data_IF_526028650612
#
_entry.id   IF_526028650612
#
_cell.length_a   1.000
_cell.length_b   1.000
_cell.length_c   1.000
_cell.angle_alpha   90.00
_cell.angle_beta   90.00
_cell.angle_gamma   90.00
#
_symmetry.space_group_name_H-M   'P 1'
#
loop_
_entity.id
_entity.type
_entity.pdbx_description
1 polymer ?
#
# COMPACT_ATOMS: atom_id res chain seq x y z
N UNK A 1 -18.10 -0.05 -16.79
CA UNK A 1 -18.01 -0.12 -15.58
C UNK A 1 -17.77 0.68 -14.23
N UNK A 2 -18.84 1.01 -13.19
CA UNK A 2 -19.35 1.33 -11.71
C UNK A 2 -17.82 1.33 -10.94
N UNK A 3 -18.07 2.73 -11.23
CA UNK A 3 -16.65 3.21 -10.48
C UNK A 3 -16.96 4.23 -9.15
N UNK A 4 -16.76 4.36 -7.93
CA UNK A 4 -17.17 5.13 -6.93
C UNK A 4 -16.21 5.66 -6.49
N UNK A 5 -15.69 6.99 -6.64
CA UNK A 5 -14.05 7.52 -6.14
C UNK A 5 -15.31 8.09 -4.40
N UNK A 6 -14.01 8.18 -3.56
CA UNK A 6 -14.29 8.97 -1.90
C UNK A 6 -13.01 9.36 -2.07
N UNK A 7 -13.22 10.78 -2.02
CA UNK A 7 -12.16 11.61 -1.34
C UNK A 7 -12.35 11.78 -0.18
N UNK A 8 -10.83 12.08 0.83
CA UNK A 8 -10.92 12.15 2.05
C UNK A 8 -11.23 13.85 2.10
N UNK A 9 -11.54 14.07 2.97
CA UNK A 9 -12.28 15.33 3.56
C UNK A 9 -11.09 16.01 5.02
N UNK A 10 -10.53 15.07 5.55
CA UNK A 10 -9.94 15.88 6.57
C UNK A 10 -9.88 14.82 7.88
N UNK A 11 -9.99 15.67 8.45
CA UNK A 11 -10.03 15.37 10.17
C UNK A 11 -11.24 14.88 10.47
N UNK A 12 -11.78 13.89 10.96
CA UNK A 12 -13.36 13.69 11.22
C UNK A 12 -14.25 12.61 9.99
N UNK A 13 -13.80 12.46 8.79
CA UNK A 13 -14.31 11.30 8.11
C UNK A 13 -14.40 10.01 8.75
N UNK A 14 -15.57 10.00 9.37
CA UNK A 14 -15.83 8.78 10.42
C UNK A 14 -16.61 7.64 9.45
N UNK A 15 -16.35 6.57 9.43
CA UNK A 15 -16.51 5.33 9.36
C UNK A 15 -15.97 4.31 9.98
N UNK A 16 -15.01 4.38 10.88
CA UNK A 16 -14.70 3.86 12.47
C UNK A 16 -13.74 4.16 13.09
N UNK A 17 -13.94 5.45 14.11
CA UNK A 17 -13.04 5.80 15.00
C UNK A 17 -11.45 6.24 14.94
N UNK A 18 -10.32 6.30 14.16
CA UNK A 18 -9.48 7.01 13.58
C UNK A 18 -9.62 7.86 12.82
N UNK A 19 -8.59 9.03 12.69
CA UNK A 19 -8.59 9.69 11.73
C UNK A 19 -7.75 9.36 10.47
N UNK A 20 -7.92 9.87 8.91
CA UNK A 20 -7.36 9.12 7.98
C UNK A 20 -8.06 7.98 7.46
N UNK A 21 -9.41 7.36 8.16
CA UNK A 21 -9.85 6.51 7.39
C UNK A 21 -11.32 6.74 6.53
N UNK A 22 -11.05 6.62 5.41
CA UNK A 22 -11.93 6.42 4.38
C UNK A 22 -12.61 5.09 4.12
N UNK A 23 -14.09 5.23 4.75
CA UNK A 23 -14.68 3.73 5.27
C UNK A 23 -15.86 3.22 4.51
N UNK A 24 -15.75 1.91 4.39
CA UNK A 24 -16.98 1.10 3.81
C UNK A 24 -17.54 1.45 2.51
N UNK A 25 -17.01 0.99 1.63
CA UNK A 25 -18.53 0.75 0.31
C UNK A 25 -19.03 -0.38 0.30
N UNK A 26 -20.37 -0.40 -0.27
CA UNK A 26 -21.45 -1.31 -0.32
C UNK A 26 -21.15 -1.72 -1.69
N UNK A 27 -20.90 -2.82 -2.60
CA UNK A 27 -20.50 -3.37 -3.60
C UNK A 27 -21.92 -3.47 -4.70
N UNK A 28 -21.38 -3.34 -5.80
CA UNK A 28 -22.45 -3.87 -7.06
C UNK A 28 -23.13 -5.37 -6.72
N UNK A 29 -24.25 -5.57 -7.35
CA UNK A 29 -24.88 -6.93 -6.93
C UNK A 29 -24.17 -8.47 -6.96
N UNK A 30 -22.97 -8.59 -7.70
CA UNK A 30 -22.34 -9.75 -7.85
C UNK A 30 -21.58 -9.39 -6.53
N UNK A 31 -21.18 -9.02 -5.92
CA UNK A 31 -20.18 -8.03 -4.58
C UNK A 31 -21.16 -7.94 -3.72
N UNK A 32 -21.58 -9.17 -2.34
CA UNK A 32 -22.20 -9.14 -1.18
C UNK A 32 -22.72 -8.13 -0.48
N UNK A 33 -23.85 -7.87 0.20
CA UNK A 33 -23.85 -6.56 1.39
C UNK A 33 -22.67 -6.36 2.18
N UNK A 34 -21.68 -7.32 2.18
CA UNK A 34 -20.78 -7.24 3.69
C UNK A 34 -19.50 -7.09 2.85
N UNK A 35 -19.47 -5.91 2.21
CA UNK A 35 -18.08 -4.96 1.73
C UNK A 35 -17.63 -4.48 2.77
N UNK A 36 -16.37 -4.50 3.31
CA UNK A 36 -15.64 -3.76 4.38
C UNK A 36 -14.26 -3.19 3.49
N UNK A 37 -14.24 -2.09 3.47
CA UNK A 37 -12.98 -1.35 3.32
C UNK A 37 -12.21 -0.67 4.03
N UNK A 38 -11.46 -0.80 4.86
CA UNK A 38 -10.71 0.28 5.91
C UNK A 38 -9.49 1.02 4.76
N UNK A 39 -9.30 2.26 4.48
CA UNK A 39 -8.06 2.37 4.02
C UNK A 39 -7.24 3.65 5.22
N UNK A 40 -6.15 3.61 5.26
CA UNK A 40 -5.45 4.74 5.77
C UNK A 40 -4.36 5.46 5.22
N UNK A 41 -4.38 7.07 5.39
CA UNK A 41 -3.37 7.77 5.10
C UNK A 41 -2.23 8.62 6.02
N UNK A 42 -1.28 8.52 5.91
CA UNK A 42 -0.47 9.16 7.23
C UNK A 42 -0.52 10.33 7.82
N UNK A 43 -1.05 10.98 8.44
CA UNK A 43 -1.07 12.58 8.40
C UNK A 43 -0.23 13.09 9.96
N UNK A 44 0.60 12.21 10.21
CA UNK A 44 1.18 12.42 11.69
C UNK A 44 2.39 12.29 11.96
N UNK A 45 3.24 11.51 10.33
CA UNK A 45 4.71 11.84 10.29
C UNK A 45 5.02 12.63 8.73
N UNK A 46 5.63 13.68 8.53
CA UNK A 46 6.03 14.16 7.64
C UNK A 46 6.58 13.32 6.48
N UNK A 47 7.19 12.37 7.29
CA UNK A 47 8.85 11.86 6.76
C UNK A 47 8.57 10.34 5.87
N UNK A 48 7.49 9.85 6.67
CA UNK A 48 6.74 8.63 5.54
C UNK A 48 5.74 8.62 5.40
N UNK A 49 5.71 8.20 4.09
CA UNK A 49 4.08 7.34 3.48
C UNK A 49 3.57 5.95 3.80
N UNK A 50 2.38 6.16 4.49
CA UNK A 50 1.59 4.71 4.79
C UNK A 50 0.62 4.60 3.90
N UNK A 51 0.20 4.08 3.25
CA UNK A 51 -1.25 3.35 2.87
C UNK A 51 -1.59 2.33 2.75
N UNK A 52 -2.93 1.69 3.46
CA UNK A 52 -3.51 0.48 4.15
C UNK A 52 -4.80 0.29 3.31
N UNK A 53 -4.83 -0.92 2.66
CA UNK A 53 -6.29 -0.97 1.96
C UNK A 53 -6.67 -2.44 3.08
N UNK A 54 -7.43 -2.68 4.13
CA UNK A 54 -7.93 -3.91 4.71
C UNK A 54 -9.03 -4.00 3.55
N UNK A 55 -9.48 -5.11 3.49
CA UNK A 55 -11.10 -5.82 2.90
C UNK A 55 -11.26 -7.07 3.61
N UNK A 56 -12.65 -7.29 3.57
CA UNK A 56 -13.67 -8.23 3.34
C UNK A 56 -14.23 -8.58 2.34
N UNK A 57 -14.44 -8.50 1.33
CA UNK A 57 -15.12 -9.08 0.46
C UNK A 57 -16.07 -10.82 -0.43
N UNK A 58 -17.55 -10.44 0.16
CA UNK A 58 -18.11 -11.34 -0.63
C UNK A 58 -18.70 -11.76 -1.99
N UNK A 59 -18.57 -12.43 -2.19
CA UNK A 59 -19.28 -12.51 -3.92
C UNK A 59 -20.63 -13.39 -3.93
N UNK A 60 -21.57 -13.53 -4.48
CA UNK A 60 -22.74 -14.60 -4.89
C UNK A 60 -22.09 -14.95 -6.06
N UNK A 61 -21.43 -14.60 -7.20
CA UNK A 61 -21.31 -15.06 -8.63
C UNK A 61 -19.87 -14.54 -8.88
N UNK A 62 -19.49 -15.13 -10.12
CA UNK A 62 -17.89 -14.76 -10.77
C UNK A 62 -17.84 -12.81 -11.09
N UNK A 63 -16.33 -12.86 -10.93
CA UNK A 63 -16.15 -11.54 -10.81
C UNK A 63 -15.02 -10.59 -10.39
N UNK A 64 -14.80 -9.60 -10.81
CA UNK A 64 -13.38 -9.18 -10.24
C UNK A 64 -13.89 -7.93 -9.58
N UNK A 65 -13.54 -7.28 -8.55
CA UNK A 65 -13.19 -6.03 -7.60
C UNK A 65 -11.61 -5.55 -7.71
N UNK A 66 -11.65 -4.60 -7.82
CA UNK A 66 -10.58 -3.05 -8.04
C UNK A 66 -10.77 -2.45 -6.44
N UNK A 67 -9.76 -2.55 -5.71
CA UNK A 67 -9.71 -1.70 -4.51
C UNK A 67 -8.49 -0.71 -4.66
N UNK A 68 -8.37 0.10 -5.07
CA UNK A 68 -6.84 1.45 -5.37
C UNK A 68 -7.34 2.50 -4.00
N UNK A 69 -6.00 2.82 -3.51
CA UNK A 69 -6.01 3.90 -2.81
C UNK A 69 -4.91 4.84 -3.54
N UNK A 70 -4.83 5.75 -3.50
CA UNK A 70 -3.81 6.97 -4.02
C UNK A 70 -3.81 8.12 -3.50
N UNK A 71 -2.76 8.62 -3.13
CA UNK A 71 -2.49 10.16 -2.54
C UNK A 71 -1.25 10.87 -3.71
N UNK A 72 -1.64 11.98 -3.46
CA UNK A 72 -1.19 12.95 -4.48
C UNK A 72 -0.59 14.43 -3.54
N UNK A 73 0.66 15.02 -4.15
CA UNK A 73 1.56 16.06 -3.90
C UNK A 73 2.37 15.54 -2.74
N UNK A 74 2.72 14.17 -3.01
CA UNK A 74 3.77 13.55 -1.98
C UNK A 74 5.42 14.63 -2.40
N UNK A 75 6.74 14.51 -1.21
CA UNK A 75 7.62 14.96 -1.42
C UNK A 75 8.77 13.87 -1.28
N UNK A 76 9.84 13.91 -1.97
CA UNK A 76 10.56 13.09 -1.94
C UNK A 76 11.62 13.18 -1.05
N UNK A 77 11.70 14.21 -0.29
CA UNK A 77 13.10 14.92 0.37
C UNK A 77 13.15 14.08 1.43
N UNK A 78 13.02 13.05 2.45
CA UNK A 78 13.72 11.99 2.58
C UNK A 78 13.66 10.21 2.31
N UNK A 79 12.72 10.14 1.45
CA UNK A 79 12.06 8.62 1.33
C UNK A 79 13.32 7.82 0.46
N UNK A 80 13.76 6.54 0.61
CA UNK A 80 14.72 5.70 -0.03
C UNK A 80 14.30 4.41 -0.14
N UNK A 81 13.41 3.74 0.86
CA UNK A 81 13.07 2.81 0.80
C UNK A 81 11.67 1.97 0.93
N UNK A 82 10.89 1.31 0.07
CA UNK A 82 9.74 0.98 0.11
C UNK A 82 9.65 -0.49 0.60
N UNK A 83 8.24 -0.52 1.77
CA UNK A 83 8.14 -1.84 1.78
C UNK A 83 6.24 -2.05 1.30
N UNK A 84 5.89 -3.67 0.56
CA UNK A 84 4.77 -3.95 0.68
C UNK A 84 4.44 -5.37 0.99
N UNK A 85 3.38 -5.49 2.11
CA UNK A 85 2.69 -6.47 2.60
C UNK A 85 1.57 -6.64 2.42
N UNK A 86 1.24 -8.08 2.18
CA UNK A 86 -0.21 -8.10 1.67
C UNK A 86 -0.26 -9.82 2.78
N UNK A 87 -1.26 -9.53 3.07
CA UNK A 87 -2.11 -11.14 3.83
C UNK A 87 -3.28 -11.50 3.77
N UNK A 88 -3.74 -12.43 4.10
CA UNK A 88 -5.21 -12.47 3.69
C UNK A 88 -5.83 -14.14 3.39
N UNK A 89 -6.72 -14.29 3.37
CA UNK A 89 -7.72 -15.53 3.46
C UNK A 89 -8.63 -15.49 1.65
N UNK A 90 -8.32 -16.44 0.91
CA UNK A 90 -9.36 -16.61 0.18
C UNK A 90 -10.32 -17.99 -0.05
N UNK A 91 -11.38 -18.34 -0.78
CA UNK A 91 -12.12 -19.10 -0.70
C UNK A 91 -11.56 -20.18 -2.25
N UNK A 92 -11.80 -21.11 -2.14
CA UNK A 92 -11.65 -21.98 -3.49
C UNK A 92 -12.22 -21.44 -4.58
N UNK A 93 -11.81 -21.14 -5.89
CA UNK A 93 -11.46 -20.34 -7.01
C UNK A 93 -12.13 -18.83 -6.73
N UNK A 94 -11.16 -18.06 -5.73
CA UNK A 94 -10.62 -16.54 -5.33
C UNK A 94 -9.24 -16.84 -5.54
N UNK A 95 -8.78 -15.38 -6.06
CA UNK A 95 -7.38 -15.11 -6.49
C UNK A 95 -7.64 -13.30 -6.05
N UNK A 96 -6.33 -13.15 -5.52
CA UNK A 96 -5.61 -11.77 -5.22
C UNK A 96 -4.09 -11.44 -5.64
N UNK A 97 -4.66 -10.17 -6.59
CA UNK A 97 -3.37 -9.83 -7.06
C UNK A 97 -3.01 -8.10 -6.63
N UNK A 98 -1.81 -7.89 -6.59
CA UNK A 98 -1.52 -6.57 -6.01
C UNK A 98 -0.82 -6.13 -7.00
N UNK A 99 -0.68 -4.69 -6.67
CA UNK A 99 0.20 -3.92 -7.07
C UNK A 99 0.81 -2.13 -6.66
N UNK A 100 1.35 -1.90 -6.48
CA UNK A 100 2.21 -0.35 -5.99
C UNK A 100 2.92 0.37 -7.32
N UNK A 101 2.07 1.67 -7.56
CA UNK A 101 2.82 2.38 -8.60
C UNK A 101 3.18 3.73 -7.94
N UNK A 102 4.07 4.76 -8.37
CA UNK A 102 5.36 5.82 -8.34
C UNK A 102 4.44 6.18 -10.03
N UNK A 103 3.91 7.48 -9.56
CA UNK A 103 3.55 8.38 -10.83
C UNK A 103 4.52 10.25 -10.75
N UNK A 104 5.18 10.60 -11.51
CA UNK A 104 5.95 11.48 -11.48
C UNK A 104 5.20 12.65 -12.13
N UNK A 105 3.77 12.33 -12.89
CA UNK A 105 3.00 13.18 -13.31
C UNK A 105 2.17 14.16 -11.81
N UNK A 106 2.39 13.25 -11.12
CA UNK A 106 1.61 13.45 -9.73
C UNK A 106 -0.05 13.32 -9.55
N UNK A 107 -0.38 12.30 -10.53
CA UNK A 107 -1.98 11.97 -11.33
C UNK A 107 -2.30 10.83 -9.96
N UNK A 108 -3.53 11.36 -9.12
CA UNK A 108 -4.37 10.76 -8.77
C UNK A 108 -4.38 9.01 -9.25
N UNK A 109 -4.61 7.80 -9.06
CA UNK A 109 -4.30 6.96 -9.48
C UNK A 109 -3.61 6.45 -10.71
N UNK A 110 -2.71 7.18 -10.78
CA UNK A 110 -1.52 7.58 -11.94
C UNK A 110 -0.45 5.64 -11.74
N UNK A 111 -0.40 5.13 -12.73
CA UNK A 111 0.48 4.04 -13.01
C UNK A 111 1.66 4.17 -13.23
N UNK A 112 2.32 5.37 -14.17
CA UNK A 112 3.87 5.71 -14.44
C UNK A 112 4.59 4.46 -14.30
N UNK A 113 5.14 4.41 -13.37
CA UNK A 113 5.81 3.62 -12.58
C UNK A 113 5.65 2.18 -11.87
N UNK A 114 5.91 1.04 -12.21
CA UNK A 114 5.44 -0.24 -11.38
C UNK A 114 6.79 -0.38 -9.86
N UNK A 115 6.79 0.42 -8.38
CA UNK A 115 7.27 -0.28 -7.56
C UNK A 115 7.03 -1.49 -7.01
N UNK A 116 5.84 -2.14 -6.63
CA UNK A 116 6.02 -3.42 -6.80
C UNK A 116 4.79 -4.13 -7.71
N UNK A 117 4.73 -5.28 -7.71
CA UNK A 117 3.76 -6.01 -8.22
C UNK A 117 3.43 -7.63 -7.84
N UNK A 118 2.48 -8.46 -7.54
CA UNK A 118 2.32 -9.79 -7.28
C UNK A 118 1.38 -10.51 -7.73
N UNK A 119 1.21 -11.63 -7.21
CA UNK A 119 0.05 -12.13 -7.63
C UNK A 119 -0.44 -13.13 -8.90
N UNK A 120 -1.50 -13.76 -9.23
CA UNK A 120 -2.26 -13.97 -8.31
C UNK A 120 -2.25 -15.04 -7.67
N UNK A 121 -2.46 -14.22 -6.47
CA UNK A 121 -2.09 -15.32 -4.64
C UNK A 121 -3.77 -16.40 -5.09
N UNK A 122 -3.59 -17.81 -4.90
CA UNK A 122 -4.57 -18.20 -5.37
C UNK A 122 -4.54 -19.76 -4.03
N UNK A 123 -3.73 -19.53 -3.08
CA UNK A 123 -3.76 -20.28 -2.12
C UNK A 123 -5.09 -19.85 -0.85
N UNK A 124 -5.68 -20.56 -0.18
CA UNK A 124 -6.55 -20.73 0.69
C UNK A 124 -6.33 -19.23 1.68
N UNK A 125 -5.13 -19.26 2.79
CA UNK A 125 -4.08 -18.42 2.78
C UNK A 125 -3.12 -18.02 2.26
N UNK A 126 -2.94 -16.61 2.27
CA UNK A 126 -1.68 -15.96 1.17
C UNK A 126 -0.91 -15.19 2.17
N UNK A 127 0.17 -14.78 1.85
CA UNK A 127 1.20 -13.86 2.34
C UNK A 127 2.35 -13.63 2.02
N UNK A 128 2.34 -12.28 1.32
CA UNK A 128 3.55 -11.75 0.81
C UNK A 128 3.93 -10.22 0.96
N UNK A 129 5.25 -10.21 1.34
CA UNK A 129 6.31 -9.13 1.76
C UNK A 129 7.58 -8.47 0.35
N UNK A 130 7.36 -7.59 -0.05
CA UNK A 130 8.46 -7.25 -0.83
C UNK A 130 9.01 -5.83 -0.13
N UNK A 131 10.17 -5.60 -0.70
CA UNK A 131 10.79 -4.47 -0.51
C UNK A 131 12.21 -4.01 -1.79
N UNK A 132 12.13 -3.11 -1.68
CA UNK A 132 12.93 -1.95 -3.09
C UNK A 132 13.32 -1.12 -2.28
N UNK A 133 14.60 -0.72 -2.96
CA UNK A 133 14.98 0.90 -2.83
C UNK A 133 14.04 1.73 -3.94
N UNK A 134 14.23 3.52 -3.44
CA UNK A 134 12.95 4.14 -4.34
C UNK A 134 14.15 4.78 -4.97
N UNK A 135 14.13 4.71 -6.12
CA UNK A 135 15.28 5.53 -7.35
C UNK A 135 14.59 6.39 -8.02
N UNK A 136 15.43 7.71 -7.87
CA UNK A 136 14.78 8.46 -9.19
C UNK A 136 13.86 9.27 -9.47
N UNK A 137 12.92 9.26 -7.83
CA UNK A 137 11.51 10.03 -7.96
C UNK A 137 12.24 11.76 -8.13
N UNK A 138 10.95 12.24 -8.97
CA UNK A 138 11.35 13.47 -8.60
C UNK A 138 9.79 14.53 -8.15
N UNK A 139 9.77 15.68 -7.74
CA UNK A 139 8.83 16.22 -6.62
C UNK A 139 7.85 17.11 -7.43
N UNK A 140 6.41 17.30 -7.50
CA UNK A 140 5.62 16.35 -6.46
C UNK A 140 5.33 14.99 -7.70
N UNK A 141 5.08 14.18 -6.72
CA UNK A 141 4.33 12.73 -7.43
C UNK A 141 3.37 12.13 -6.87
N UNK A 142 2.87 11.25 -7.12
CA UNK A 142 1.46 10.55 -6.61
C UNK A 142 2.26 8.93 -6.44
N UNK A 143 1.02 8.46 -5.11
CA UNK A 143 1.36 7.20 -4.91
C UNK A 143 0.51 6.29 -4.82
N UNK A 144 0.23 5.04 -5.32
CA UNK A 144 -1.07 4.47 -6.12
C UNK A 144 -0.72 2.91 -5.09
N UNK A 145 -1.54 2.32 -4.73
CA UNK A 145 -1.65 0.73 -3.90
C UNK A 145 -3.26 0.11 -4.44
N UNK A 146 -2.72 -0.67 -5.27
CA UNK A 146 -4.15 -1.43 -6.01
C UNK A 146 -4.14 -3.04 -5.42
N UNK A 147 -5.07 -3.19 -5.46
CA UNK A 147 -5.60 -4.88 -4.63
C UNK A 147 -6.29 -5.62 -5.98
N UNK A 148 -6.08 -6.53 -6.67
CA UNK A 148 -7.83 -7.03 -7.57
C UNK A 148 -7.90 -8.26 -7.00
N UNK A 149 -8.83 -8.47 -6.66
CA UNK A 149 -9.66 -9.38 -6.44
C UNK A 149 -10.42 -10.02 -7.16
N UNK A 150 -10.29 -11.24 -7.28
CA UNK A 150 -11.12 -12.11 -8.47
C UNK A 150 -11.72 -13.65 -7.83
N UNK A 151 -12.78 -13.68 -8.32
CA UNK A 151 -13.80 -15.00 -7.91
C UNK A 151 -14.58 -15.19 -9.00
N UNK A 152 -14.22 -16.63 -9.32
CA UNK A 152 -14.75 -17.55 -10.41
C UNK A 152 -16.07 -18.31 -9.70
N UNK A 153 -17.00 -17.52 -9.05
CA UNK A 153 -17.72 -18.43 -8.32
C UNK A 153 -18.40 -17.59 -7.07
N UNK A 154 -18.92 -17.88 -6.18
CA UNK A 154 -19.26 -17.55 -4.56
C UNK A 154 -17.95 -17.75 -4.47
N UNK A 155 -18.20 -16.81 -2.96
CA UNK A 155 -16.54 -16.86 -2.29
C UNK A 155 -16.32 -15.46 -1.46
N UNK A 156 -15.28 -16.25 -1.06
CA UNK A 156 -14.86 -14.66 0.26
C UNK A 156 -13.48 -14.51 0.09
N UNK A 157 -13.19 -13.64 0.17
CA UNK A 157 -11.84 -13.06 0.17
C UNK A 157 -11.44 -11.95 1.33
N UNK A 158 -10.40 -12.04 2.20
CA UNK A 158 -10.60 -11.19 3.10
C UNK A 158 -8.91 -11.11 3.51
N UNK A 159 -8.24 -9.89 3.86
CA UNK A 159 -6.88 -9.37 3.87
C UNK A 159 -6.76 -8.17 4.31
N UNK A 160 -5.31 -7.95 4.00
CA UNK A 160 -4.99 -6.45 4.22
C UNK A 160 -3.66 -6.33 3.49
N UNK A 161 -3.41 -5.16 2.63
CA UNK A 161 -2.28 -4.63 1.58
C UNK A 161 -1.95 -3.08 2.88
N UNK A 162 -0.63 -3.41 2.44
CA UNK A 162 -0.39 -2.37 3.27
C UNK A 162 1.54 -1.97 2.82
N UNK A 163 1.16 -1.21 2.41
CA UNK A 163 2.44 0.01 1.37
C UNK A 163 2.92 1.01 2.57
N UNK A 164 4.35 0.83 2.74
CA UNK A 164 4.77 1.91 3.19
C UNK A 164 6.88 2.52 2.72
N UNK A 165 6.73 3.32 2.75
CA UNK A 165 7.41 4.60 1.77
C UNK A 165 8.38 5.33 3.47
N UNK A 166 9.80 4.67 3.60
CA UNK A 166 10.58 5.19 4.24
C UNK A 166 11.20 5.81 4.55
N UNK A 167 11.96 6.91 5.04
CA UNK A 167 13.55 7.89 4.85
C UNK A 167 14.33 6.70 4.94
N UNK A 168 15.69 7.06 4.69
CA UNK A 168 17.10 6.25 4.81
C UNK A 168 16.97 6.00 6.07
N UNK A 169 17.01 4.91 6.24
CA UNK A 169 17.51 4.12 7.75
C UNK A 169 18.65 4.52 8.52
N UNK A 170 18.65 5.27 9.44
CA UNK A 170 19.62 6.01 10.36
C UNK A 170 20.85 5.08 10.32
N UNK A 171 20.69 4.00 10.24
CA UNK A 171 22.17 2.73 10.48
C UNK A 171 23.01 2.98 9.61
N UNK A 172 22.68 3.54 7.98
CA UNK A 172 23.81 4.03 7.10
C UNK A 172 24.45 5.15 7.79
N UNK A 173 24.15 6.33 8.52
CA UNK A 173 24.70 7.13 9.02
C UNK A 173 25.30 6.69 10.01
N UNK A 174 24.66 5.84 11.38
CA UNK A 174 25.42 4.91 12.54
C UNK A 174 26.69 4.34 11.83
N UNK A 175 26.60 3.54 10.81
CA UNK A 175 27.52 2.53 10.06
C UNK A 175 28.53 3.44 10.03
N UNK A 176 28.24 4.36 8.95
CA UNK A 176 29.56 5.57 8.31
C UNK A 176 30.08 5.87 9.54
N UNK A 177 29.69 6.18 10.79
CA UNK A 177 30.17 6.86 11.65
C UNK A 177 31.21 5.75 12.89
N UNK A 178 30.93 4.75 12.54
CA UNK A 178 30.97 3.31 13.13
C UNK A 178 32.23 2.92 12.66
N UNK A 179 32.22 3.12 11.18
CA UNK A 179 33.88 2.85 10.63
C UNK A 179 34.77 4.30 10.80
N UNK A 180 34.22 5.62 10.47
CA UNK A 180 35.10 6.75 10.86
C UNK A 180 35.82 6.57 11.85
N UNK A 181 35.18 6.25 13.07
CA UNK A 181 35.36 5.61 14.63
C UNK A 181 36.74 4.74 14.65
N UNK A 182 36.58 3.56 14.19
CA UNK A 182 37.43 2.53 13.71
C UNK A 182 38.30 2.99 12.74
N UNK A 183 38.73 3.80 12.15
CA UNK A 183 39.79 4.48 11.60
C UNK A 183 40.79 5.34 12.07
N UNK A 184 39.67 6.21 13.22
CA UNK A 184 40.81 7.40 13.77
C UNK A 184 41.39 6.22 14.64
N UNK A 185 40.17 5.39 15.81
CA UNK A 185 40.95 4.55 16.49
C UNK A 185 42.72 3.85 15.71
N UNK A 186 42.11 3.20 14.85
CA UNK A 186 42.98 2.61 14.15
C UNK A 186 44.57 3.33 13.59
N UNK A 187 44.17 4.99 13.74
CA UNK A 187 45.09 6.06 13.42
C UNK A 187 46.57 5.99 14.49
N UNK A 188 45.61 5.87 15.68
CA UNK A 188 46.18 6.03 16.80
C UNK A 188 47.04 5.45 17.74
N UNK A 189 46.89 3.70 17.47
CA UNK A 189 47.57 2.89 17.56
C UNK A 189 48.56 2.51 17.05
N UNK A 190 48.99 3.48 15.72
CA UNK A 190 50.35 3.39 14.98
C UNK A 190 50.97 5.06 15.36
#
# INVERSE_FOLDING_TARGET
MDSVDVVDEGLGDFAFGAPGTIATFYGSAVFGSNFQIATSLNASDPDSIFQTIQFSVDSNAAGTLTLAISEQNLDITQLSQAFLGIGGTTTSGGSVSFAAYIDAGNALFGTGTTLFSGGPLTDLAFSELLSGALDGLTDPFSVTLEVVITHTGAGITTGNAQLTLLPEPMTTALLGLGLLGAGLMRRRAR
#
